data_IF_529241633162
#
_entry.id   IF_529241633162
#
_cell.length_a   1.000
_cell.length_b   1.000
_cell.length_c   1.000
_cell.angle_alpha   90.00
_cell.angle_beta   90.00
_cell.angle_gamma   90.00
#
_symmetry.space_group_name_H-M   'P 1'
#
loop_
_entity.id
_entity.type
_entity.pdbx_description
1 polymer ?
#
# COMPACT_ATOMS: atom_id res chain seq x y z
N UNK A 1 -18.77 9.68 6.52
CA UNK A 1 -17.73 8.62 7.87
C UNK A 1 -18.36 7.40 7.70
N UNK A 2 -17.09 6.59 7.54
CA UNK A 2 -17.30 5.42 7.98
C UNK A 2 -17.92 4.67 8.65
N UNK A 3 -17.91 3.38 8.80
CA UNK A 3 -18.83 2.82 10.17
C UNK A 3 -17.34 2.72 11.29
N UNK A 4 -17.97 1.98 12.55
CA UNK A 4 -17.30 2.19 13.56
C UNK A 4 -16.05 0.95 13.46
N UNK A 5 -16.77 0.11 12.70
CA UNK A 5 -15.95 -1.32 12.35
C UNK A 5 -14.83 -0.84 11.28
N UNK A 6 -14.69 0.23 10.70
CA UNK A 6 -14.13 0.55 9.64
C UNK A 6 -12.67 1.56 9.95
N UNK A 7 -13.15 2.51 11.20
CA UNK A 7 -12.17 3.23 11.80
C UNK A 7 -10.93 2.79 12.77
N UNK A 8 -11.11 1.24 12.91
CA UNK A 8 -10.17 0.32 13.20
C UNK A 8 -8.66 0.10 12.43
N UNK A 9 -9.25 0.37 11.08
CA UNK A 9 -8.33 -0.64 10.07
C UNK A 9 -7.73 1.05 8.85
N UNK A 10 -8.20 1.91 9.39
CA UNK A 10 -7.31 3.54 9.48
C UNK A 10 -5.78 4.00 9.49
N UNK A 11 -5.49 3.55 11.02
CA UNK A 11 -4.72 4.49 11.71
C UNK A 11 -3.38 4.36 10.59
N UNK A 12 -2.16 5.35 10.47
CA UNK A 12 -1.41 5.28 10.56
C UNK A 12 -0.64 6.21 11.16
N UNK A 13 0.85 5.92 11.38
CA UNK A 13 1.66 7.47 11.65
C UNK A 13 1.24 8.53 10.23
N UNK A 14 1.10 9.45 10.99
CA UNK A 14 1.04 10.94 10.07
C UNK A 14 1.93 10.81 8.99
N UNK A 15 3.34 10.94 9.10
CA UNK A 15 4.38 10.95 8.15
C UNK A 15 4.51 10.17 7.16
N UNK A 16 4.21 8.60 7.30
CA UNK A 16 3.67 7.48 6.56
C UNK A 16 2.68 7.82 5.74
N UNK A 17 1.17 8.52 6.68
CA UNK A 17 0.12 9.28 5.90
C UNK A 17 0.80 9.80 4.60
N UNK A 18 1.31 10.85 4.75
CA UNK A 18 1.77 12.00 4.14
C UNK A 18 2.40 11.65 2.66
N UNK A 19 3.67 11.06 3.22
CA UNK A 19 4.26 10.53 2.12
C UNK A 19 3.35 9.63 1.08
N UNK A 20 2.72 8.46 1.73
CA UNK A 20 1.94 7.50 0.75
C UNK A 20 0.95 8.48 -0.05
N UNK A 21 0.38 9.13 0.93
CA UNK A 21 -0.77 10.23 0.10
C UNK A 21 -0.34 11.10 -1.22
N UNK A 22 1.18 11.72 -0.93
CA UNK A 22 1.49 12.46 -1.85
C UNK A 22 1.94 11.52 -3.27
N UNK A 23 3.02 10.20 -2.78
CA UNK A 23 2.80 8.96 -3.83
C UNK A 23 1.75 8.93 -4.78
N UNK A 24 0.60 8.59 -3.81
CA UNK A 24 -0.92 8.75 -4.85
C UNK A 24 -1.29 9.62 -5.31
N UNK A 25 -1.33 10.82 -5.13
CA UNK A 25 -1.49 11.92 -6.13
C UNK A 25 -0.99 12.33 -7.45
N UNK A 26 1.03 11.82 -6.99
CA UNK A 26 1.79 11.33 -8.01
C UNK A 26 1.20 10.62 -9.21
N UNK A 27 0.70 9.51 -8.68
CA UNK A 27 0.01 8.64 -9.47
C UNK A 27 -1.15 8.86 -10.17
N UNK A 28 -1.80 10.10 -9.53
CA UNK A 28 -3.59 10.14 -9.93
C UNK A 28 -4.61 9.46 -9.66
N UNK A 29 -4.27 9.33 -8.52
CA UNK A 29 -4.84 8.60 -7.64
C UNK A 29 -5.41 10.14 -6.56
N UNK A 30 -6.80 10.18 -6.81
CA UNK A 30 -7.30 11.11 -5.88
C UNK A 30 -8.38 10.45 -4.91
N UNK A 31 -8.82 10.86 -3.32
CA UNK A 31 -9.54 10.72 -2.38
C UNK A 31 -10.83 11.27 -3.06
N UNK A 32 -12.15 10.36 -3.09
CA UNK A 32 -13.13 10.68 -3.50
C UNK A 32 -13.93 10.01 -4.66
N UNK A 33 -13.41 8.97 -5.06
CA UNK A 33 -13.85 7.90 -6.26
C UNK A 33 -14.05 6.65 -5.17
N UNK A 34 -15.17 5.84 -5.75
CA UNK A 34 -15.71 4.58 -5.02
C UNK A 34 -14.56 3.45 -4.86
N UNK A 35 -14.64 3.15 -3.69
CA UNK A 35 -14.50 2.20 -2.89
C UNK A 35 -13.32 1.31 -3.55
N UNK A 36 -14.19 0.80 -4.45
CA UNK A 36 -13.84 -0.36 -5.92
C UNK A 36 -12.92 0.13 -6.71
N UNK A 37 -12.99 1.54 -7.10
CA UNK A 37 -12.22 2.43 -8.25
C UNK A 37 -10.86 2.75 -7.56
N UNK A 38 -10.92 2.95 -6.60
CA UNK A 38 -9.57 3.50 -5.51
C UNK A 38 -8.62 2.25 -5.20
N UNK A 39 -9.15 0.91 -5.16
CA UNK A 39 -8.64 -0.64 -5.21
C UNK A 39 -7.95 -1.07 -5.92
N UNK A 40 -8.56 -0.79 -7.36
CA UNK A 40 -8.12 -0.86 -8.91
C UNK A 40 -6.96 -0.15 -8.93
N UNK A 41 -6.91 0.95 -8.90
CA UNK A 41 -6.25 2.21 -8.79
C UNK A 41 -4.62 1.73 -8.32
N UNK A 42 -5.02 1.86 -6.68
CA UNK A 42 -3.99 0.78 -5.99
C UNK A 42 -3.24 -0.25 -6.60
N UNK A 43 -3.95 -1.05 -7.07
CA UNK A 43 -3.47 -2.12 -7.67
C UNK A 43 -3.02 -1.77 -8.93
N UNK A 44 -3.35 -1.47 -9.61
CA UNK A 44 -2.46 -0.91 -11.10
C UNK A 44 -0.99 0.14 -10.59
N UNK A 45 -0.96 0.91 -9.70
CA UNK A 45 0.02 1.68 -9.53
C UNK A 45 1.28 0.75 -8.88
N UNK A 46 0.97 -0.53 -7.95
CA UNK A 46 1.81 -0.95 -7.25
C UNK A 46 1.91 -2.30 -7.99
N UNK A 47 1.52 -2.81 -9.07
CA UNK A 47 1.67 -3.81 -9.81
C UNK A 47 2.91 -3.25 -10.87
N UNK A 48 2.71 -1.71 -11.30
CA UNK A 48 3.83 -0.97 -11.99
C UNK A 48 5.28 -0.71 -10.72
N UNK A 49 5.13 -0.48 -9.99
CA UNK A 49 6.11 0.47 -8.81
C UNK A 49 7.51 -0.43 -8.52
N UNK A 50 6.80 -1.91 -8.81
CA UNK A 50 8.53 -2.51 -8.37
C UNK A 50 8.18 -3.78 -9.28
N UNK A 51 9.27 -4.81 -9.07
CA UNK A 51 9.66 -6.06 -9.62
C UNK A 51 9.77 -6.75 -8.59
N UNK A 52 8.94 -8.17 -9.13
CA UNK A 52 9.08 -9.47 -8.10
C UNK A 52 10.35 -9.61 -7.76
N UNK A 53 10.83 -9.69 -7.13
CA UNK A 53 12.27 -10.36 -6.84
C UNK A 53 12.46 -10.88 -5.20
N UNK A 54 12.54 -12.29 -5.30
CA UNK A 54 12.63 -12.88 -3.87
C UNK A 54 14.01 -12.61 -3.20
N UNK A 55 15.34 -11.99 -4.03
CA UNK A 55 16.63 -11.41 -3.26
C UNK A 55 16.49 -9.96 -3.02
N UNK A 56 15.18 -9.36 -2.94
CA UNK A 56 15.33 -8.01 -2.74
C UNK A 56 15.83 -7.76 -1.33
N UNK A 57 16.78 -6.68 -1.55
CA UNK A 57 17.81 -6.08 -0.23
C UNK A 57 16.70 -6.11 0.76
N UNK A 58 17.08 -6.09 1.86
CA UNK A 58 16.38 -5.78 3.19
C UNK A 58 16.53 -3.99 3.52
N UNK A 59 15.29 -3.37 3.67
CA UNK A 59 14.92 -1.84 3.83
C UNK A 59 15.95 -1.40 5.23
N UNK A 60 16.44 -0.09 4.92
CA UNK A 60 17.46 0.34 5.84
C UNK A 60 16.54 0.21 7.25
N UNK A 61 16.98 0.11 8.58
CA UNK A 61 16.51 0.03 10.04
C UNK A 61 15.56 1.66 10.42
N UNK A 62 15.97 2.68 9.12
CA UNK A 62 15.37 4.15 10.27
C UNK A 62 13.70 4.64 9.11
N UNK A 63 14.07 3.87 7.63
CA UNK A 63 12.86 4.19 6.40
C UNK A 63 11.51 3.65 6.70
N UNK A 64 10.41 4.36 6.42
CA UNK A 64 9.07 3.40 6.57
C UNK A 64 9.36 2.47 5.15
N UNK A 65 9.08 1.46 5.29
CA UNK A 65 8.95 -0.21 4.60
C UNK A 65 8.31 0.03 3.36
N UNK A 66 7.21 0.78 3.58
CA UNK A 66 5.99 0.97 2.55
C UNK A 66 6.71 1.97 1.39
N UNK A 67 6.95 3.49 2.62
CA UNK A 67 7.15 4.40 1.51
C UNK A 67 8.79 3.94 0.45
N UNK A 68 9.82 3.28 1.20
CA UNK A 68 10.96 3.14 0.40
C UNK A 68 10.54 1.85 -0.24
N UNK A 69 9.97 0.83 -0.24
CA UNK A 69 9.55 0.10 -1.59
C UNK A 69 8.90 0.82 -2.49
N UNK A 70 8.02 1.81 -2.63
CA UNK A 70 7.41 2.19 -3.63
C UNK A 70 8.68 3.63 -4.42
N UNK A 71 9.76 3.90 -3.27
CA UNK A 71 10.50 4.89 -4.03
C UNK A 71 11.35 4.34 -4.70
N UNK A 72 12.62 3.66 -3.72
CA UNK A 72 13.80 3.26 -3.83
C UNK A 72 13.95 2.08 -4.05
N UNK A 73 13.45 1.32 -3.29
CA UNK A 73 13.77 -0.42 -3.62
C UNK A 73 13.24 -0.69 -4.87
N UNK A 74 12.16 -0.44 -5.05
CA UNK A 74 11.22 -1.05 -6.66
C UNK A 74 11.62 -2.15 -6.85
N UNK A 75 11.77 -3.43 -5.94
CA UNK A 75 12.08 -4.44 -5.85
C UNK A 75 11.44 -5.43 -4.57
N UNK A 76 10.66 -6.29 -4.56
CA UNK A 76 10.20 -7.20 -3.16
C UNK A 76 9.67 -8.51 -3.65
N UNK A 77 9.21 -9.39 -2.43
CA UNK A 77 8.30 -10.17 -2.77
C UNK A 77 6.68 -10.11 -2.67
N UNK A 78 5.36 -10.50 -2.44
CA UNK A 78 4.34 -10.73 -1.88
C UNK A 78 4.19 -9.92 -0.76
N UNK A 79 4.87 -10.01 0.48
CA UNK A 79 4.71 -8.93 1.42
C UNK A 79 4.64 -7.58 1.20
N UNK A 80 5.87 -7.17 0.46
CA UNK A 80 6.33 -5.88 0.17
C UNK A 80 4.93 -5.30 -0.38
N UNK A 81 4.56 -6.18 -1.89
CA UNK A 81 3.13 -5.41 -2.72
C UNK A 81 1.73 -5.48 -1.74
N UNK A 82 2.01 -6.52 -0.49
CA UNK A 82 0.71 -6.30 0.08
C UNK A 82 0.44 -5.32 1.13
N UNK A 83 1.84 -4.92 1.65
CA UNK A 83 1.79 -4.03 2.92
C UNK A 83 1.70 -2.84 2.23
N UNK A 84 2.57 -2.21 1.72
CA UNK A 84 2.03 -0.99 0.53
C UNK A 84 0.99 -0.98 -0.27
N UNK A 85 -0.08 -1.97 -0.24
CA UNK A 85 -1.40 -1.65 -0.62
C UNK A 85 -1.86 -1.23 0.25
N UNK A 86 -2.15 -1.74 1.41
CA UNK A 86 -2.66 -1.80 2.52
C UNK A 86 -2.70 -0.41 3.40
N UNK A 87 -1.04 0.09 3.19
CA UNK A 87 -0.73 0.95 3.44
C UNK A 87 -1.74 2.77 3.10
N UNK A 88 -1.50 1.99 1.34
CA UNK A 88 -1.84 2.94 0.47
C UNK A 88 -3.09 3.26 0.58
N UNK A 89 -4.04 2.33 0.68
CA UNK A 89 -5.38 2.14 0.75
C UNK A 89 -5.95 3.15 2.17
N UNK A 90 -5.30 3.05 3.11
CA UNK A 90 -5.23 3.64 4.21
C UNK A 90 -5.23 5.23 4.51
N UNK A 91 -4.19 5.54 3.65
CA UNK A 91 -4.16 6.86 3.38
C UNK A 91 -4.83 7.72 2.60
N UNK A 92 -5.54 6.92 1.81
CA UNK A 92 -7.09 7.59 1.06
C UNK A 92 -8.23 6.85 1.78
N UNK A 93 -8.32 7.01 2.87
CA UNK A 93 -9.18 6.58 3.99
C UNK A 93 -9.95 5.34 3.91
N UNK A 94 -9.29 4.45 3.07
CA UNK A 94 -10.32 2.84 2.73
C UNK A 94 -9.79 2.25 3.70
N UNK A 95 -10.32 1.42 4.29
CA UNK A 95 -9.83 0.87 5.65
C UNK A 95 -9.43 -0.28 4.78
N UNK A 96 -8.33 -1.15 4.97
CA UNK A 96 -7.48 -2.11 4.62
C UNK A 96 -6.87 -3.20 5.76
N UNK A 97 -6.52 -4.42 5.62
CA UNK A 97 -5.96 -5.13 6.39
C UNK A 97 -4.70 -5.90 5.89
N UNK A 98 -3.63 -6.26 6.31
CA UNK A 98 -2.66 -7.38 5.77
C UNK A 98 -3.29 -8.56 6.00
N UNK A 99 -3.09 -9.26 5.19
CA UNK A 99 -3.86 -10.84 5.49
C UNK A 99 -3.10 -11.93 4.81
N UNK A 100 -2.20 -12.85 5.21
CA UNK A 100 -1.44 -13.77 5.15
C UNK A 100 -2.03 -15.09 4.99
N UNK A 101 -1.69 -16.20 3.74
CA UNK A 101 -2.11 -17.44 3.42
C UNK A 101 -1.91 -18.31 2.44
N UNK A 102 -1.96 -19.11 2.43
CA UNK A 102 -1.62 -19.87 1.03
C UNK A 102 -2.14 -20.15 -0.15
N UNK A 103 -1.52 -19.65 -1.23
CA UNK A 103 -2.14 -19.94 -2.63
C UNK A 103 -2.43 -21.72 -2.98
N UNK A 104 -3.28 -21.99 -3.32
CA UNK A 104 -3.32 -23.51 -3.48
C UNK A 104 -3.84 -23.59 -5.16
N UNK A 105 -3.43 -23.73 -6.25
CA UNK A 105 -3.82 -24.07 -7.01
C UNK A 105 -4.04 -25.47 -7.91
N UNK A 106 -5.33 -25.84 -8.05
CA UNK A 106 -5.49 -26.98 -8.47
C UNK A 106 -5.30 -27.23 -9.55
#
# INVERSE_FOLDING_TARGET
MPPPCARAYTPLPEDTRSALRELAVQAGIHPGSAVETLARQVEAYIKQAAVYDIAAPRQPAQEDFAVYFLTEGKRGWCMHFATAAACMLRALDVPARYVSGYVCTV
#
